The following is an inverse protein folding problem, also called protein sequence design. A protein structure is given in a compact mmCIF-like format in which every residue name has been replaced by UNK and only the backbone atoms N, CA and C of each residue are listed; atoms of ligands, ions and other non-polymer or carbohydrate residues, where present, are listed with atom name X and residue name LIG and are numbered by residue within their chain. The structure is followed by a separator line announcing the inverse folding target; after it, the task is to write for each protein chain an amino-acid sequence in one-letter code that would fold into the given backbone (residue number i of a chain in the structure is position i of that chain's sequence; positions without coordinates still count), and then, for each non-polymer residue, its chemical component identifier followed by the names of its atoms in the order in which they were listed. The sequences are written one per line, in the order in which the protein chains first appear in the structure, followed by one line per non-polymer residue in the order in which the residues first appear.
data_IF_803961749648
#
_entry.id   IF_803961749648
#
_cell.length_a   1.000
_cell.length_b   1.000
_cell.length_c   1.000
_cell.angle_alpha   90.00
_cell.angle_beta   90.00
_cell.angle_gamma   90.00
#
_symmetry.space_group_name_H-M   'P 1'
#
loop_
_entity.id
_entity.type
_entity.pdbx_description
1 polymer ?
#
# COMPACT_ATOMS: atom_id res chain seq x y z
N UNK A 1 -13.20 -13.71 -1.30
CA UNK A 1 -13.09 -12.68 -1.03
C UNK A 1 -13.31 -13.27 0.52
N UNK A 2 -12.63 -11.86 0.90
CA UNK A 2 -12.07 -11.81 2.63
C UNK A 2 -12.99 -10.93 3.23
N UNK A 3 -13.49 -11.72 4.30
CA UNK A 3 -14.56 -10.97 5.35
C UNK A 3 -14.45 -10.39 6.11
N UNK A 4 -13.13 -9.40 5.50
CA UNK A 4 -12.35 -8.25 6.17
C UNK A 4 -12.82 -7.42 5.31
N UNK A 5 -12.97 -7.69 4.13
CA UNK A 5 -13.29 -6.62 3.17
C UNK A 5 -14.56 -5.99 3.75
N UNK A 6 -15.86 -6.65 4.13
CA UNK A 6 -17.20 -6.60 4.14
C UNK A 6 -17.21 -5.46 5.73
N UNK A 7 -16.36 -5.53 6.42
CA UNK A 7 -16.09 -5.10 7.64
C UNK A 7 -15.96 -3.79 7.26
N UNK A 8 -14.54 -3.38 6.57
CA UNK A 8 -14.39 -1.92 6.18
C UNK A 8 -15.20 -1.02 5.98
N UNK A 9 -15.79 -1.84 4.54
CA UNK A 9 -17.10 -1.05 3.84
C UNK A 9 -18.09 -0.53 4.66
N UNK A 10 -18.53 -1.37 5.65
CA UNK A 10 -19.70 -1.53 6.77
C UNK A 10 -19.14 -0.29 7.43
N UNK A 11 -18.14 -0.17 7.69
CA UNK A 11 -17.51 0.78 8.93
C UNK A 11 -17.64 2.40 8.07
N UNK A 12 -17.16 1.98 6.60
CA UNK A 12 -17.36 3.52 5.73
C UNK A 12 -18.32 3.66 5.59
N UNK A 13 -19.69 3.51 5.35
CA UNK A 13 -21.22 3.71 5.50
C UNK A 13 -21.52 3.90 6.61
N UNK A 14 -21.38 3.12 7.72
CA UNK A 14 -22.62 3.02 8.98
C UNK A 14 -21.91 4.83 9.68
N UNK A 15 -20.57 4.60 9.21
CA UNK A 15 -19.62 5.82 10.83
C UNK A 15 -18.91 6.79 9.82
N UNK A 16 -18.38 7.00 8.47
CA UNK A 16 -17.63 7.67 7.91
C UNK A 16 -19.05 8.48 6.78
N UNK A 17 -20.07 8.06 6.53
CA UNK A 17 -21.09 8.82 5.71
C UNK A 17 -22.45 9.36 5.95
N UNK A 18 -21.69 8.79 7.80
CA UNK A 18 -22.63 9.72 8.66
C UNK A 18 -22.24 11.32 9.55
N UNK A 19 -20.92 10.89 9.22
CA UNK A 19 -19.86 12.14 9.64
C UNK A 19 -20.23 13.02 8.67
N UNK A 20 -20.12 14.74 9.72
CA UNK A 20 -19.95 15.71 9.01
C UNK A 20 -19.18 15.86 7.76
N UNK A 21 -18.99 16.72 6.62
CA UNK A 21 -18.08 17.12 5.77
C UNK A 21 -16.67 17.64 6.38
N UNK A 22 -16.55 18.17 7.36
CA UNK A 22 -15.66 18.91 8.43
C UNK A 22 -15.26 17.64 9.38
N UNK A 23 -15.96 16.75 9.48
CA UNK A 23 -15.15 15.35 10.92
C UNK A 23 -14.74 14.54 9.58
N UNK A 24 -15.29 14.34 8.91
CA UNK A 24 -14.67 12.89 7.78
C UNK A 24 -13.50 13.72 7.32
N UNK A 25 -12.81 15.40 6.70
CA UNK A 25 -12.05 15.92 6.57
C UNK A 25 -11.03 15.53 7.94
N UNK A 26 -11.31 16.03 8.70
CA UNK A 26 -10.48 15.40 9.98
C UNK A 26 -9.56 14.33 10.28
N UNK A 27 -11.33 12.84 9.94
CA UNK A 27 -10.70 11.99 10.34
C UNK A 27 -9.75 11.37 9.01
N UNK A 28 -9.74 12.10 7.76
CA UNK A 28 -8.87 11.67 6.91
C UNK A 28 -7.70 12.02 7.41
N UNK A 29 -7.31 13.36 7.73
CA UNK A 29 -6.23 14.25 7.98
C UNK A 29 -5.25 13.10 9.37
N UNK A 30 -6.15 12.12 10.52
CA UNK A 30 -5.72 11.50 11.24
C UNK A 30 -5.52 10.21 11.17
N UNK A 31 -5.93 9.49 9.81
CA UNK A 31 -5.62 8.25 8.97
C UNK A 31 -3.95 9.07 8.28
N UNK A 32 -4.32 9.96 7.77
CA UNK A 32 -3.02 10.09 6.90
C UNK A 32 -1.72 10.94 7.75
N UNK A 33 -2.23 11.37 8.68
CA UNK A 33 -1.08 11.07 10.11
C UNK A 33 -0.68 9.85 10.74
N UNK A 34 -1.52 9.47 11.01
CA UNK A 34 -1.16 7.69 11.43
C UNK A 34 -0.71 7.23 10.18
N UNK A 35 -0.45 7.04 9.09
CA UNK A 35 0.23 6.69 8.25
C UNK A 35 1.68 6.72 7.63
N UNK A 36 1.78 8.26 8.16
CA UNK A 36 3.13 8.96 8.09
C UNK A 36 4.59 8.22 9.27
N UNK A 37 2.96 8.07 10.48
CA UNK A 37 3.92 7.93 12.14
C UNK A 37 4.35 6.27 11.96
N UNK A 38 3.23 5.36 11.06
CA UNK A 38 3.46 4.18 11.10
C UNK A 38 4.56 4.27 9.54
N UNK A 39 6.06 3.92 10.28
CA UNK A 39 6.75 3.54 8.76
C UNK A 39 6.35 2.09 7.79
N UNK A 40 5.83 3.37 6.86
CA UNK A 40 5.33 2.50 5.10
C UNK A 40 7.07 2.02 5.36
N UNK A 41 6.51 0.73 5.13
CA UNK A 41 7.77 0.20 4.81
C UNK A 41 9.06 0.40 4.08
N UNK A 42 9.98 1.20 4.90
CA UNK A 42 11.27 1.87 4.49
C UNK A 42 11.13 1.28 2.35
N UNK A 43 10.58 2.42 1.66
CA UNK A 43 11.19 2.17 0.32
C UNK A 43 12.63 1.82 0.43
N UNK A 44 12.96 1.01 0.19
CA UNK A 44 14.49 0.73 0.40
C UNK A 44 15.01 1.68 -0.47
N UNK A 45 15.44 2.73 -0.71
CA UNK A 45 16.39 3.81 -1.44
C UNK A 45 17.52 2.85 -1.24
N UNK A 46 18.39 1.93 -1.39
CA UNK A 46 19.32 1.89 -1.39
C UNK A 46 19.84 1.33 -2.81
N UNK A 47 20.73 1.88 -3.00
CA UNK A 47 21.06 1.78 -4.94
C UNK A 47 21.48 0.09 -5.17
N UNK A 48 21.06 -0.79 -4.50
CA UNK A 48 21.10 -2.01 -4.16
C UNK A 48 20.11 -2.90 -4.81
N UNK A 49 20.72 -3.43 -5.92
CA UNK A 49 19.69 -4.76 -5.97
C UNK A 49 19.59 -5.79 -5.09
N UNK A 50 18.73 -6.32 -5.28
CA UNK A 50 18.21 -7.54 -4.32
C UNK A 50 19.03 -8.47 -5.13
N UNK A 51 19.52 -9.23 -4.31
CA UNK A 51 19.47 -10.71 -4.91
C UNK A 51 18.55 -11.94 -5.78
N UNK A 52 17.46 -11.52 -5.64
CA UNK A 52 16.28 -11.44 -6.27
C UNK A 52 16.09 -10.86 -7.44
N UNK A 53 16.10 -9.24 -7.50
CA UNK A 53 16.28 -8.68 -8.91
C UNK A 53 17.60 -9.05 -9.77
N UNK A 54 18.30 -9.35 -9.18
CA UNK A 54 19.66 -9.67 -10.22
C UNK A 54 19.04 -11.05 -10.67
N UNK A 55 18.79 -12.37 -9.88
CA UNK A 55 18.59 -13.61 -10.49
C UNK A 55 17.05 -13.14 -11.55
N UNK A 56 16.13 -12.61 -11.54
CA UNK A 56 15.49 -12.10 -12.11
C UNK A 56 15.27 -11.51 -13.89
N UNK A 57 16.62 -10.45 -13.29
CA UNK A 57 16.92 -9.97 -14.57
C UNK A 57 18.16 -10.96 -14.98
N UNK A 58 18.34 -11.47 -14.75
CA UNK A 58 19.48 -12.94 -15.52
C UNK A 58 18.64 -13.67 -15.87
N UNK A 59 17.27 -14.25 -15.45
CA UNK A 59 16.50 -15.19 -15.75
C UNK A 59 16.37 -14.46 -17.43
N UNK A 60 15.17 -12.95 -17.25
CA UNK A 60 15.13 -12.71 -18.64
C UNK A 60 15.81 -12.19 -19.47
N UNK A 61 17.53 -12.34 -19.38
CA UNK A 61 18.51 -12.09 -20.08
C UNK A 61 18.31 -13.16 -20.59
N UNK A 62 18.61 -13.98 -20.61
CA UNK A 62 18.76 -15.58 -20.89
C UNK A 62 17.73 -16.30 -22.05
N UNK A 63 15.77 -15.88 -21.33
CA UNK A 63 14.97 -15.89 -22.23
C UNK A 63 15.25 -14.64 -23.10
N UNK A 64 15.77 -13.93 -23.52
CA UNK A 64 15.88 -12.91 -24.61
C UNK A 64 17.38 -12.71 -25.23
N UNK A 65 17.89 -13.73 -25.04
CA UNK A 65 19.41 -13.69 -25.40
C UNK A 65 19.27 -15.12 -26.59
N UNK A 66 18.11 -16.26 -26.59
CA UNK A 66 17.84 -16.94 -27.71
C UNK A 66 17.35 -15.98 -28.54
N UNK A 67 18.01 -15.00 -29.57
CA UNK A 67 17.71 -14.40 -30.86
C UNK A 67 18.88 -14.86 -31.84
#
# INVERSE_FOLDING_TARGET
MSHTDQTVQQIYRNIIDTLKPSERLRLAALILNDLTEQEIPVIDNSDTWSEQDQLDLAAFSLQYGDI
#
